data_IF_713227407805
#
_entry.id   IF_713227407805
#
_cell.length_a   1.000
_cell.length_b   1.000
_cell.length_c   1.000
_cell.angle_alpha   90.00
_cell.angle_beta   90.00
_cell.angle_gamma   90.00
#
_symmetry.space_group_name_H-M   'P 1'
#
loop_
_entity.id
_entity.type
_entity.pdbx_description
1 polymer ?
#
# COMPACT_ATOMS: atom_id res chain seq x y z
N UNK A 1 -12.06 2.59 -5.32
CA UNK A 1 -10.86 2.54 -5.44
C UNK A 1 -10.03 4.16 -5.34
N UNK A 2 -9.16 4.75 -4.69
CA UNK A 2 -8.33 6.03 -5.29
C UNK A 2 -6.94 5.46 -5.02
N UNK A 3 -6.34 5.57 -5.64
CA UNK A 3 -4.53 5.74 -5.81
C UNK A 3 -3.70 7.08 -5.69
N UNK A 4 -3.61 7.23 -4.41
CA UNK A 4 -2.78 8.16 -3.72
C UNK A 4 -0.91 8.17 -4.17
N UNK A 5 -0.13 8.83 -4.21
CA UNK A 5 0.90 9.31 -4.77
C UNK A 5 1.33 10.30 -3.76
N UNK A 6 2.95 9.20 -3.38
CA UNK A 6 3.62 9.99 -2.24
C UNK A 6 3.58 10.11 -0.72
N UNK A 7 2.88 9.09 -0.48
CA UNK A 7 1.43 8.66 0.80
C UNK A 7 3.19 8.17 1.88
N UNK A 8 3.04 9.08 3.12
CA UNK A 8 3.63 8.61 4.37
C UNK A 8 3.14 7.14 4.99
N UNK A 9 3.70 5.97 5.20
CA UNK A 9 3.79 5.23 5.70
C UNK A 9 3.55 5.24 6.93
N UNK A 10 3.74 6.39 8.02
CA UNK A 10 4.10 6.43 9.38
C UNK A 10 3.17 5.88 9.74
N UNK A 11 1.60 5.72 9.63
CA UNK A 11 0.40 5.52 9.94
C UNK A 11 0.03 3.94 9.85
N UNK A 12 1.25 3.54 9.00
CA UNK A 12 0.27 2.09 8.76
C UNK A 12 1.26 0.96 8.88
N UNK A 13 2.15 1.21 9.45
CA UNK A 13 2.87 0.28 10.09
C UNK A 13 2.99 0.36 11.87
N UNK A 14 3.16 -0.71 12.82
CA UNK A 14 3.54 -0.71 14.07
C UNK A 14 4.75 0.06 14.46
N UNK A 15 5.59 0.20 13.61
CA UNK A 15 7.06 0.70 14.08
C UNK A 15 7.11 1.74 13.94
N UNK A 16 6.17 2.52 13.32
CA UNK A 16 6.06 4.26 12.92
C UNK A 16 7.14 4.73 12.19
N UNK A 17 7.42 4.01 11.37
CA UNK A 17 8.63 4.28 10.42
C UNK A 17 8.11 5.08 9.40
N UNK A 18 8.75 6.69 8.98
CA UNK A 18 8.38 7.50 7.81
C UNK A 18 9.09 7.10 6.43
N UNK A 19 8.59 5.84 5.98
CA UNK A 19 8.65 5.33 4.96
C UNK A 19 7.55 6.33 3.82
N UNK A 20 8.34 6.37 2.66
CA UNK A 20 6.65 6.81 1.76
C UNK A 20 6.69 6.04 0.75
N UNK A 21 5.04 5.54 0.17
CA UNK A 21 4.80 5.22 -0.89
C UNK A 21 4.60 5.96 -2.11
N UNK A 22 5.44 5.27 -3.38
CA UNK A 22 5.30 6.16 -4.53
C UNK A 22 3.80 6.13 -5.21
N UNK A 23 2.95 5.08 -4.99
CA UNK A 23 1.77 5.02 -5.08
C UNK A 23 0.69 4.24 -3.92
N UNK A 24 -0.67 4.32 -3.35
CA UNK A 24 -0.83 3.65 -2.50
C UNK A 24 -2.81 3.71 -2.42
N UNK A 25 -3.12 2.50 -2.41
CA UNK A 25 -4.59 2.76 -2.80
C UNK A 25 -4.83 1.81 -1.04
N UNK A 26 -5.78 2.37 -0.94
CA UNK A 26 -7.05 1.63 0.47
C UNK A 26 -7.86 0.84 0.00
N UNK A 27 -8.00 -0.57 0.43
CA UNK A 27 -8.57 -1.04 -0.19
C UNK A 27 -9.60 -1.99 0.70
N UNK A 28 -11.09 -1.62 0.45
CA UNK A 28 -12.34 -1.74 1.49
C UNK A 28 -13.59 -2.54 1.13
N UNK A 29 -13.04 -3.74 -0.12
CA UNK A 29 -13.87 -4.13 -0.46
C UNK A 29 -13.01 -5.42 -1.63
N UNK A 30 -13.97 -6.78 -1.56
CA UNK A 30 -13.10 -8.01 -2.66
C UNK A 30 -13.36 -7.02 -3.77
N UNK A 31 -14.42 -6.46 -4.46
CA UNK A 31 -14.34 -5.79 -6.02
C UNK A 31 -13.17 -4.87 -6.10
N UNK A 32 -13.36 -3.95 -4.82
CA UNK A 32 -11.79 -2.71 -5.34
C UNK A 32 -10.15 -3.92 -4.90
N UNK A 33 -10.52 -4.93 -4.28
CA UNK A 33 -8.91 -5.68 -4.39
C UNK A 33 -9.11 -6.17 -6.00
N UNK A 34 -10.02 -6.92 -6.38
CA UNK A 34 -9.98 -7.26 -7.65
C UNK A 34 -9.71 -6.41 -8.87
N UNK A 35 -10.00 -5.15 -8.71
CA UNK A 35 -9.86 -4.24 -9.61
C UNK A 35 -8.61 -3.65 -9.28
N UNK A 36 -8.22 -3.70 -8.26
CA UNK A 36 -6.49 -3.37 -7.97
C UNK A 36 -5.34 -4.13 -8.53
N UNK A 37 -5.75 -5.88 -8.23
CA UNK A 37 -5.05 -7.00 -9.12
C UNK A 37 -4.86 -6.52 -10.14
N UNK A 38 -6.33 -6.34 -10.87
CA UNK A 38 -5.92 -6.34 -12.10
C UNK A 38 -5.34 -5.09 -13.22
N UNK A 39 -4.94 -4.19 -12.48
CA UNK A 39 -4.60 -3.21 -12.71
C UNK A 39 -2.88 -2.67 -13.57
N UNK A 40 -3.29 -3.08 -14.61
CA UNK A 40 -1.78 -3.14 -15.98
C UNK A 40 -0.64 -2.03 -15.66
N UNK A 41 -1.52 -0.68 -14.86
CA UNK A 41 -0.63 0.49 -15.13
C UNK A 41 0.41 0.22 -13.75
N UNK A 42 -0.02 -0.59 -13.10
CA UNK A 42 0.80 -0.77 -11.63
C UNK A 42 1.07 -2.66 -11.98
N UNK A 43 2.06 -3.05 -12.53
CA UNK A 43 2.31 -4.09 -12.77
C UNK A 43 2.71 -4.91 -11.08
N UNK A 44 3.86 -4.53 -10.43
CA UNK A 44 4.22 -4.70 -8.91
C UNK A 44 3.51 -3.89 -8.27
N UNK A 45 2.88 -4.71 -7.36
CA UNK A 45 2.15 -4.47 -6.14
C UNK A 45 2.24 -5.15 -4.58
N UNK A 46 2.32 -4.31 -3.87
CA UNK A 46 2.67 -4.54 -2.78
C UNK A 46 1.75 -4.91 -1.36
N UNK A 47 1.65 -5.54 -1.09
CA UNK A 47 -0.10 -5.76 0.02
C UNK A 47 0.48 -5.66 1.45
N UNK A 48 -0.43 -5.14 2.29
CA UNK A 48 -0.15 -4.68 3.60
C UNK A 48 -1.21 -4.76 3.92
N UNK A 49 -1.14 -5.50 5.01
CA UNK A 49 -2.57 -5.41 6.41
C UNK A 49 -2.37 -4.35 7.48
N UNK A 50 -2.79 -5.08 8.30
CA UNK A 50 -2.32 -3.58 9.12
C UNK A 50 -0.98 -3.35 9.59
N UNK A 51 0.02 -3.66 8.93
CA UNK A 51 1.69 -3.18 9.26
C UNK A 51 2.31 -3.66 10.82
N UNK A 52 1.74 -4.85 11.18
CA UNK A 52 1.86 -4.97 12.46
C UNK A 52 3.51 -5.65 13.07
N UNK A 53 3.70 -6.37 11.52
CA UNK A 53 4.91 -7.24 11.31
C UNK A 53 5.79 -7.14 10.56
N UNK A 54 5.84 -5.73 9.86
CA UNK A 54 6.57 -5.26 8.65
C UNK A 54 8.15 -4.45 9.07
N UNK A 55 9.27 -4.52 8.54
CA UNK A 55 10.19 -3.68 8.79
C UNK A 55 10.18 -3.04 7.76
N UNK A 56 10.04 -1.50 7.56
CA UNK A 56 10.09 -0.84 6.24
C UNK A 56 11.19 -0.29 6.40
N UNK A 57 12.91 -0.63 5.50
CA UNK A 57 13.63 -0.25 5.63
C UNK A 57 14.05 1.32 4.78
N UNK A 58 13.12 1.30 3.21
CA UNK A 58 13.23 2.48 2.72
C UNK A 58 11.62 2.78 1.57
N UNK A 59 11.45 3.21 1.12
CA UNK A 59 10.87 3.98 0.86
C UNK A 59 10.69 2.87 -0.50
N UNK A 60 8.63 2.70 -0.50
CA UNK A 60 8.30 1.70 -1.65
C UNK A 60 7.80 2.33 -2.79
N UNK A 61 8.59 1.54 -3.66
CA UNK A 61 8.14 2.94 -5.44
C UNK A 61 7.22 1.64 -6.19
N UNK A 62 6.34 0.53 -5.88
CA UNK A 62 5.34 -0.10 -6.27
C UNK A 62 4.11 0.68 -5.60
N UNK A 63 3.01 0.15 -6.12
CA UNK A 63 1.76 0.11 -5.57
C UNK A 63 1.69 -0.51 -3.96
N UNK A 64 1.31 0.01 -3.04
CA UNK A 64 0.88 -0.49 -1.97
C UNK A 64 -0.63 -0.69 -1.89
N UNK A 65 -1.22 -1.86 -1.77
CA UNK A 65 -2.44 -1.96 -1.15
C UNK A 65 -2.93 -2.14 0.28
N UNK A 66 -3.34 -1.77 0.66
CA UNK A 66 -3.83 -1.57 2.24
C UNK A 66 -5.23 -1.78 2.45
N UNK A 67 -5.03 -3.11 3.17
CA UNK A 67 -6.36 -3.69 3.29
C UNK A 67 -6.68 -3.67 4.73
N UNK A 68 -7.92 -3.00 4.75
CA UNK A 68 -8.46 -2.74 5.62
C UNK A 68 -9.80 -3.43 6.17
#
# INVERSE_FOLDING_TARGET
MHIQKNISHKPYNTFGIDVKAKYFCEITSNEELSEALRLEGYPEKFILGGGSNVLLTKDIDTLVLHIN
#
